data_IF_605058382006
#
_entry.id   IF_605058382006
#
_cell.length_a   1.000
_cell.length_b   1.000
_cell.length_c   1.000
_cell.angle_alpha   90.00
_cell.angle_beta   90.00
_cell.angle_gamma   90.00
#
_symmetry.space_group_name_H-M   'P 1'
#
loop_
_entity.id
_entity.type
_entity.pdbx_description
1 polymer ?
#
# COMPACT_ATOMS: atom_id res chain seq x y z
N UNK A 1 -10.34 4.74 -46.23
CA UNK A 1 -9.32 4.81 -46.08
C UNK A 1 -8.81 4.52 -44.58
N UNK A 2 -8.15 4.09 -44.00
CA UNK A 2 -7.45 3.85 -42.48
C UNK A 2 -6.65 5.43 -42.40
N UNK A 3 -6.54 5.59 -41.48
CA UNK A 3 -5.70 7.09 -41.23
C UNK A 3 -4.15 6.47 -41.38
N UNK A 4 -3.09 6.59 -41.90
CA UNK A 4 -1.59 6.51 -42.40
C UNK A 4 -1.02 6.20 -40.73
N UNK A 5 -0.34 5.11 -40.47
CA UNK A 5 0.51 4.90 -38.79
C UNK A 5 1.14 6.18 -38.93
N UNK A 6 1.63 7.14 -39.90
CA UNK A 6 2.33 7.97 -39.95
C UNK A 6 1.77 9.38 -39.09
N UNK A 7 0.67 9.66 -39.83
CA UNK A 7 -0.44 10.59 -39.38
C UNK A 7 -0.99 10.41 -38.08
N UNK A 8 -1.06 9.25 -37.25
CA UNK A 8 -1.29 8.57 -35.72
C UNK A 8 0.04 8.92 -35.21
N UNK A 9 0.91 8.59 -35.53
CA UNK A 9 2.29 9.30 -34.55
C UNK A 9 2.66 10.37 -34.55
N UNK A 10 2.19 11.26 -35.81
CA UNK A 10 2.31 12.88 -35.97
C UNK A 10 1.36 13.06 -34.83
N UNK A 11 0.33 12.85 -34.58
CA UNK A 11 -0.89 13.46 -33.74
C UNK A 11 -0.73 13.16 -32.21
N UNK A 12 0.03 11.71 -31.86
CA UNK A 12 0.60 11.77 -30.50
C UNK A 12 1.83 12.02 -30.31
N UNK A 13 2.75 12.37 -31.04
CA UNK A 13 3.74 13.54 -30.72
C UNK A 13 3.49 14.61 -30.44
N UNK A 14 2.59 15.25 -31.03
CA UNK A 14 1.67 16.83 -30.64
C UNK A 14 1.26 17.07 -29.23
N UNK A 15 0.17 15.60 -29.06
CA UNK A 15 -0.33 15.68 -27.39
C UNK A 15 1.02 15.28 -26.84
N UNK A 16 1.70 14.74 -27.26
CA UNK A 16 2.66 14.54 -25.98
C UNK A 16 3.54 15.94 -25.91
N UNK A 17 4.21 16.68 -26.60
CA UNK A 17 4.79 17.87 -26.82
C UNK A 17 3.32 18.75 -25.50
N UNK A 18 2.46 18.93 -25.95
CA UNK A 18 1.89 19.87 -25.35
C UNK A 18 1.45 19.23 -23.67
N UNK A 19 0.95 18.36 -23.26
CA UNK A 19 1.20 17.83 -22.13
C UNK A 19 2.50 17.94 -21.17
N UNK A 20 3.80 17.98 -22.20
CA UNK A 20 4.85 18.34 -21.79
C UNK A 20 5.04 19.56 -21.37
N UNK A 21 4.58 20.42 -21.90
CA UNK A 21 4.97 22.34 -22.05
C UNK A 21 3.52 22.28 -20.71
N UNK A 22 2.78 21.74 -20.45
CA UNK A 22 2.08 21.86 -19.38
C UNK A 22 2.94 21.66 -17.87
N UNK A 23 3.56 20.42 -18.33
CA UNK A 23 4.11 19.96 -17.18
C UNK A 23 5.65 20.96 -16.69
N UNK A 24 6.10 21.32 -17.58
CA UNK A 24 7.40 21.99 -17.93
C UNK A 24 6.79 23.60 -17.21
N UNK A 25 5.86 23.91 -17.77
CA UNK A 25 5.14 25.29 -17.13
C UNK A 25 5.62 26.78 -18.07
N UNK A 26 6.12 26.04 -19.58
CA UNK A 26 6.30 26.91 -20.55
C UNK A 26 4.91 27.42 -21.02
N UNK A 27 4.68 28.47 -20.55
CA UNK A 27 3.34 29.12 -21.38
C UNK A 27 3.10 29.45 -22.70
N UNK A 28 4.05 29.89 -23.13
CA UNK A 28 4.30 30.36 -24.64
C UNK A 28 4.51 29.04 -25.39
N UNK A 29 5.05 28.24 -25.20
CA UNK A 29 5.19 26.45 -26.05
C UNK A 29 4.01 26.10 -25.98
N UNK A 30 3.16 26.36 -24.37
CA UNK A 30 1.66 25.50 -24.12
C UNK A 30 0.36 26.15 -25.11
N UNK A 31 0.96 27.40 -24.98
CA UNK A 31 -0.87 28.33 -25.67
C UNK A 31 0.01 27.94 -27.35
N UNK A 32 0.97 27.94 -27.82
CA UNK A 32 1.54 27.51 -28.74
C UNK A 32 0.84 26.27 -29.80
N UNK A 33 1.24 25.07 -28.94
CA UNK A 33 1.03 23.67 -29.25
C UNK A 33 -0.71 23.69 -28.84
N UNK A 34 -1.35 24.52 -28.27
CA UNK A 34 -2.76 23.92 -27.78
C UNK A 34 -3.11 25.06 -29.28
N UNK A 35 -2.92 25.74 -30.06
CA UNK A 35 -3.04 26.52 -31.13
C UNK A 35 -3.16 25.19 -32.29
N UNK A 36 -1.97 24.70 -32.64
CA UNK A 36 -1.66 23.78 -33.51
C UNK A 36 -2.50 22.30 -33.18
N UNK A 37 -3.08 21.93 -32.18
CA UNK A 37 -3.78 20.91 -31.60
C UNK A 37 -5.38 21.76 -32.40
N UNK A 38 -5.67 22.49 -32.45
CA UNK A 38 -7.34 22.92 -32.67
C UNK A 38 -6.85 23.46 -34.67
N UNK A 39 -6.24 22.33 -35.46
CA UNK A 39 -6.54 22.16 -36.40
C UNK A 39 -7.92 22.49 -36.91
N UNK A 40 -8.73 21.52 -36.54
CA UNK A 40 -9.74 21.55 -37.41
C UNK A 40 -10.66 22.77 -36.57
N UNK A 41 -10.25 23.66 -35.88
CA UNK A 41 -10.92 24.53 -35.69
C UNK A 41 -12.42 24.79 -34.19
N UNK A 42 -12.17 23.16 -34.03
CA UNK A 42 -13.32 22.85 -32.96
C UNK A 42 -13.56 23.56 -31.74
N UNK A 43 -12.80 24.66 -31.42
CA UNK A 43 -12.60 25.74 -30.09
C UNK A 43 -11.50 25.24 -29.51
N UNK A 44 -10.61 26.32 -29.03
CA UNK A 44 -9.27 26.09 -28.18
C UNK A 44 -10.09 25.09 -27.08
N UNK A 45 -10.77 25.77 -25.89
CA UNK A 45 -11.04 25.18 -25.03
C UNK A 45 -11.54 23.42 -25.33
N UNK A 46 -12.16 23.56 -26.14
CA UNK A 46 -12.74 21.54 -26.77
C UNK A 46 -11.61 20.88 -26.69
N UNK A 47 -10.61 21.47 -27.51
CA UNK A 47 -9.48 20.95 -27.71
C UNK A 47 -8.87 20.22 -26.97
N UNK A 48 -8.63 21.63 -26.34
CA UNK A 48 -7.69 21.05 -24.75
C UNK A 48 -8.57 20.10 -23.81
N UNK A 49 -9.32 20.24 -24.17
CA UNK A 49 -10.47 19.24 -23.17
C UNK A 49 -10.80 17.84 -23.13
N UNK A 50 -10.19 17.65 -24.89
CA UNK A 50 -10.46 16.59 -25.31
C UNK A 50 -9.06 15.74 -24.97
N UNK A 51 -8.36 16.68 -25.01
CA UNK A 51 -6.53 16.33 -24.72
C UNK A 51 -6.22 15.70 -23.87
N UNK A 52 -6.20 14.05 -23.51
CA UNK A 52 -6.18 13.49 -22.11
C UNK A 52 -5.21 11.89 -22.38
N UNK A 53 -3.90 12.10 -21.37
CA UNK A 53 -3.18 10.74 -21.63
C UNK A 53 -3.81 9.58 -21.16
N UNK A 54 -3.80 8.21 -21.29
CA UNK A 54 -3.92 7.21 -21.21
C UNK A 54 -4.83 6.73 -19.77
N UNK A 55 -4.48 7.70 -18.85
CA UNK A 55 -4.87 8.27 -17.45
C UNK A 55 -6.27 8.91 -17.16
N UNK A 56 -6.90 9.27 -18.67
CA UNK A 56 -7.51 10.62 -18.88
C UNK A 56 -7.39 11.44 -17.82
N UNK A 57 -5.83 11.87 -17.75
CA UNK A 57 -5.37 13.64 -17.32
C UNK A 57 -5.24 14.66 -18.67
N UNK A 58 -6.00 15.44 -17.82
CA UNK A 58 -5.70 16.52 -18.89
C UNK A 58 -4.54 17.38 -18.32
N UNK A 59 -4.14 18.91 -19.10
CA UNK A 59 -3.36 19.71 -18.67
C UNK A 59 -3.31 19.90 -17.68
N UNK A 60 -4.65 20.44 -17.42
CA UNK A 60 -4.77 21.18 -15.72
C UNK A 60 -4.16 19.96 -15.04
N UNK A 61 -4.54 18.85 -14.92
CA UNK A 61 -4.03 17.67 -13.75
C UNK A 61 -2.38 17.85 -13.52
N UNK A 62 -1.93 17.88 -14.74
CA UNK A 62 -0.09 17.96 -15.38
C UNK A 62 0.14 19.17 -14.37
N UNK A 63 -0.35 20.15 -14.97
CA UNK A 63 0.18 21.71 -14.73
C UNK A 63 -0.14 22.09 -12.86
N UNK A 64 -1.28 21.19 -12.40
CA UNK A 64 -1.25 21.18 -10.60
C UNK A 64 -0.33 20.21 -10.14
N UNK A 65 0.00 18.91 -10.29
CA UNK A 65 0.98 17.95 -10.11
C UNK A 65 2.49 18.85 -9.94
N UNK A 66 2.88 19.47 -10.54
CA UNK A 66 4.36 20.54 -11.14
C UNK A 66 3.93 21.32 -10.70
N UNK A 67 3.48 22.26 -9.90
CA UNK A 67 3.25 23.58 -9.30
C UNK A 67 3.08 24.69 -10.65
N UNK A 68 2.45 24.28 -11.59
CA UNK A 68 2.94 25.23 -12.63
C UNK A 68 1.49 26.42 -12.73
N UNK A 69 1.12 26.87 -11.83
CA UNK A 69 0.15 27.80 -11.30
C UNK A 69 -0.17 28.75 -12.48
N UNK A 70 0.50 29.47 -13.53
CA UNK A 70 0.50 30.00 -14.72
C UNK A 70 -0.22 29.62 -15.59
N UNK A 71 0.25 28.18 -15.66
CA UNK A 71 -0.50 27.07 -16.63
C UNK A 71 -2.31 26.68 -16.31
N UNK A 72 -2.55 26.73 -14.93
CA UNK A 72 -3.58 26.44 -14.23
C UNK A 72 -4.07 27.36 -14.40
N UNK A 73 -3.89 29.09 -13.98
CA UNK A 73 -4.71 30.01 -14.34
C UNK A 73 -5.02 30.27 -15.91
N UNK A 74 -4.35 30.07 -17.04
CA UNK A 74 -4.44 30.51 -18.26
C UNK A 74 -5.59 29.24 -18.55
N UNK A 75 -5.53 27.90 -18.28
CA UNK A 75 -7.03 26.94 -18.08
C UNK A 75 -7.90 27.16 -17.30
N UNK A 76 -7.97 27.95 -16.70
CA UNK A 76 -9.30 27.98 -16.25
C UNK A 76 -9.85 29.87 -16.03
N UNK A 77 -9.12 30.42 -16.66
CA UNK A 77 -9.55 31.29 -16.29
C UNK A 77 -9.54 32.06 -17.91
N UNK A 78 -8.60 32.09 -18.84
CA UNK A 78 -8.84 32.36 -20.11
C UNK A 78 -9.68 31.17 -20.81
N UNK A 79 -9.25 29.81 -20.72
CA UNK A 79 -10.27 28.82 -21.48
C UNK A 79 -11.12 28.27 -20.51
N UNK A 80 -11.71 28.55 -19.07
CA UNK A 80 -12.95 28.69 -19.10
C UNK A 80 -13.20 26.36 -18.61
N UNK A 81 -12.34 26.31 -18.43
CA UNK A 81 -12.09 24.71 -18.22
C UNK A 81 -12.80 24.57 -16.64
N UNK A 82 -13.40 23.57 -16.85
CA UNK A 82 -13.50 22.90 -15.36
C UNK A 82 -12.63 22.44 -14.56
N UNK A 83 -12.79 22.35 -13.04
CA UNK A 83 -11.70 22.62 -12.12
C UNK A 83 -11.57 21.30 -11.56
N UNK A 84 -12.30 20.90 -11.54
CA UNK A 84 -12.93 19.57 -11.00
C UNK A 84 -12.95 18.27 -11.82
N UNK A 85 -12.34 18.34 -13.26
CA UNK A 85 -11.98 17.47 -14.01
C UNK A 85 -11.48 16.26 -12.99
N UNK A 86 -11.98 14.96 -13.68
CA UNK A 86 -11.45 13.33 -13.32
C UNK A 86 -10.77 12.92 -13.90
N UNK A 87 -9.53 12.35 -13.31
CA UNK A 87 -8.86 11.63 -14.07
C UNK A 87 -9.33 9.82 -13.97
N UNK A 88 -8.56 9.20 -13.99
CA UNK A 88 -9.38 7.23 -14.13
C UNK A 88 -9.28 6.44 -12.42
N UNK A 89 -8.56 7.38 -12.17
CA UNK A 89 -8.57 6.94 -10.25
C UNK A 89 -9.22 8.44 -9.71
N UNK A 90 -10.62 9.10 -10.27
CA UNK A 90 -10.91 10.25 -9.65
C UNK A 90 -10.72 10.96 -9.53
N UNK A 91 -8.79 10.85 -9.18
CA UNK A 91 -8.35 12.01 -8.50
C UNK A 91 -8.29 13.46 -9.55
N UNK A 92 -8.72 14.60 -8.62
CA UNK A 92 -8.88 16.09 -9.58
C UNK A 92 -7.41 16.81 -9.43
N UNK A 93 -7.23 17.86 -10.23
CA UNK A 93 -6.20 18.29 -9.96
C UNK A 93 -5.47 19.22 -8.90
N UNK A 94 -6.47 19.29 -7.92
CA UNK A 94 -6.29 19.95 -6.48
C UNK A 94 -5.99 18.39 -5.55
N UNK A 95 -5.96 17.10 -5.80
CA UNK A 95 -5.42 16.51 -5.32
C UNK A 95 -4.25 16.37 -5.78
N UNK A 96 -4.10 16.21 -6.86
CA UNK A 96 -2.26 16.23 -7.79
C UNK A 96 -1.59 17.31 -7.29
N UNK A 97 -2.23 18.28 -6.94
CA UNK A 97 -1.54 19.86 -6.10
C UNK A 97 -1.22 19.32 -4.71
N UNK A 98 -2.10 18.72 -4.10
CA UNK A 98 -2.10 18.41 -3.04
C UNK A 98 -0.59 17.58 -2.10
N UNK A 99 -1.07 16.07 -3.13
CA UNK A 99 -0.23 15.11 -2.86
C UNK A 99 1.14 15.26 -3.47
N UNK A 100 1.51 16.13 -4.06
CA UNK A 100 3.01 16.71 -4.40
C UNK A 100 3.48 18.26 -3.73
N UNK A 101 2.46 18.54 -2.45
CA UNK A 101 2.97 19.61 -2.11
C UNK A 101 3.39 21.04 -2.90
N UNK A 102 2.21 21.53 -3.52
CA UNK A 102 2.16 22.65 -4.09
C UNK A 102 1.11 23.34 -3.76
N UNK A 103 1.53 23.68 -2.44
CA UNK A 103 0.37 24.85 -1.27
C UNK A 103 -0.21 26.14 -2.31
N UNK A 104 0.71 26.94 -3.00
CA UNK A 104 0.36 27.67 -3.77
C UNK A 104 -1.07 27.55 -4.70
N UNK A 105 -0.65 26.51 -5.70
CA UNK A 105 -1.55 25.65 -6.39
C UNK A 105 -3.02 25.51 -5.88
N UNK A 106 -2.76 24.50 -4.81
CA UNK A 106 -3.79 23.89 -4.48
C UNK A 106 -4.57 25.32 -3.78
N UNK A 107 -4.10 25.94 -3.12
CA UNK A 107 -4.94 27.46 -2.91
C UNK A 107 -5.55 27.72 -3.89
N UNK A 108 -4.77 28.25 -4.77
CA UNK A 108 -5.24 28.88 -6.13
C UNK A 108 -6.25 28.01 -6.57
N UNK A 109 -6.53 26.76 -6.83
CA UNK A 109 -7.11 26.08 -7.21
C UNK A 109 -8.71 25.75 -6.30
N UNK A 110 -8.43 25.76 -5.04
CA UNK A 110 -9.55 26.03 -4.52
C UNK A 110 -10.88 28.08 -4.49
N UNK A 111 -9.50 28.56 -4.44
CA UNK A 111 -10.04 29.86 -4.34
C UNK A 111 -10.29 30.13 -5.92
N UNK A 112 -10.46 29.61 -6.87
CA UNK A 112 -10.86 28.98 -7.95
C UNK A 112 -12.48 28.39 -8.43
N UNK A 113 -12.53 27.74 -7.39
CA UNK A 113 -13.77 27.18 -6.75
C UNK A 113 -13.82 25.60 -7.27
N UNK A 114 -12.49 24.79 -6.63
CA UNK A 114 -12.36 23.33 -6.36
C UNK A 114 -13.23 23.25 -5.57
N UNK A 115 -13.39 22.18 -5.72
CA UNK A 115 -14.17 21.35 -4.41
C UNK A 115 -13.38 20.52 -3.62
N UNK A 116 -13.35 21.43 -2.49
CA UNK A 116 -12.16 20.99 -1.34
C UNK A 116 -12.45 19.73 -0.74
N UNK A 117 -13.85 19.64 -0.92
CA UNK A 117 -14.32 17.87 -0.11
C UNK A 117 -13.74 17.07 -1.09
N UNK A 118 -13.45 16.86 -2.60
CA UNK A 118 -13.45 15.93 -3.47
C UNK A 118 -12.55 15.19 -2.85
N UNK A 119 -12.73 13.59 -3.54
CA UNK A 119 -11.74 12.49 -2.96
C UNK A 119 -11.81 11.82 -4.71
N UNK A 120 -10.64 11.19 -4.19
CA UNK A 120 -10.17 9.68 -5.65
C UNK A 120 -11.54 8.97 -5.02
N UNK A 121 -11.08 7.42 -5.83
CA UNK A 121 -11.91 6.31 -6.20
C UNK A 121 -11.60 5.78 -4.56
N UNK A 122 -10.86 6.02 -3.87
CA UNK A 122 -10.20 5.55 -2.99
C UNK A 122 -10.41 6.50 -1.55
N UNK A 123 -11.04 7.41 -1.67
CA UNK A 123 -11.68 8.07 -1.02
C UNK A 123 -11.10 9.10 -0.39
N UNK A 124 -9.94 9.29 -0.96
CA UNK A 124 -8.46 10.43 -0.84
C UNK A 124 -9.12 11.69 -0.96
N UNK A 125 -8.98 12.75 0.26
CA UNK A 125 -8.99 14.53 -0.23
C UNK A 125 -7.89 14.59 0.09
N UNK A 126 -7.52 16.01 -0.74
CA UNK A 126 -6.53 17.06 0.09
C UNK A 126 -6.17 17.15 1.17
N UNK A 127 -7.23 17.05 2.36
CA UNK A 127 -6.81 16.66 3.55
C UNK A 127 -6.20 15.87 4.04
N UNK A 128 -6.14 15.09 3.46
CA UNK A 128 -5.11 13.29 3.50
C UNK A 128 -4.22 13.47 2.88
N UNK A 129 -3.75 13.80 2.54
CA UNK A 129 -2.40 13.89 1.78
C UNK A 129 -1.61 15.55 2.12
N UNK A 130 -2.36 16.51 2.26
CA UNK A 130 -1.57 17.23 2.96
C UNK A 130 -1.53 16.95 4.64
N UNK A 131 -1.96 16.14 5.29
CA UNK A 131 -1.87 14.99 6.90
C UNK A 131 -0.82 14.34 6.33
N UNK A 132 -0.44 13.70 5.53
CA UNK A 132 0.16 12.70 5.50
C UNK A 132 1.79 13.34 5.00
N UNK A 133 1.87 14.40 4.50
CA UNK A 133 2.88 14.84 3.84
C UNK A 133 3.52 16.18 4.83
N UNK A 134 2.49 16.49 5.70
CA UNK A 134 3.16 17.12 6.96
C UNK A 134 3.22 18.78 6.18
N UNK A 135 2.37 18.96 5.38
CA UNK A 135 2.36 20.36 4.65
C UNK A 135 0.87 21.17 5.33
N UNK A 136 1.68 22.02 6.59
CA UNK A 136 0.73 22.29 7.62
C UNK A 136 0.33 23.74 6.82
N UNK A 137 0.58 24.38 6.02
CA UNK A 137 0.06 25.48 5.47
C UNK A 137 -0.57 25.09 5.00
N UNK A 138 -1.03 24.48 4.12
CA UNK A 138 -2.07 23.71 3.02
C UNK A 138 -2.98 23.17 4.01
N UNK A 139 -2.83 22.28 5.14
CA UNK A 139 -3.82 21.43 6.03
C UNK A 139 -4.46 22.48 6.69
N UNK A 140 -3.99 23.60 7.52
CA UNK A 140 -4.62 24.55 8.05
C UNK A 140 -5.56 25.40 6.69
N UNK A 141 -5.43 25.68 5.47
CA UNK A 141 -5.72 26.50 4.41
C UNK A 141 -7.38 25.54 4.55
N UNK A 142 -6.87 24.18 4.37
CA UNK A 142 -7.99 23.34 3.76
C UNK A 142 -9.08 23.15 4.80
N UNK A 143 -8.53 22.96 5.90
CA UNK A 143 -9.96 23.10 7.72
C UNK A 143 -10.26 24.62 7.65
N UNK A 144 -10.03 25.45 7.27
CA UNK A 144 -10.38 27.05 6.58
C UNK A 144 -11.55 26.77 5.93
N UNK A 145 -11.41 25.90 5.17
CA UNK A 145 -12.55 25.82 4.06
C UNK A 145 -13.61 24.83 4.47
N UNK A 146 -13.62 24.62 5.80
CA UNK A 146 -14.99 23.71 6.21
C UNK A 146 -14.73 22.33 5.74
N UNK A 147 -13.82 22.15 5.81
CA UNK A 147 -13.51 20.24 4.91
C UNK A 147 -13.83 19.46 6.52
N UNK A 148 -14.31 18.53 6.08
CA UNK A 148 -14.70 17.27 6.96
C UNK A 148 -13.58 16.75 7.47
N UNK A 149 -12.75 16.99 8.83
CA UNK A 149 -11.74 16.34 9.36
C UNK A 149 -11.58 14.84 9.23
N UNK A 150 -13.27 14.04 9.42
CA UNK A 150 -13.54 12.85 9.39
C UNK A 150 -13.59 12.27 8.36
N UNK A 151 -12.85 13.07 6.92
CA UNK A 151 -13.31 12.09 6.01
C UNK A 151 -12.55 10.94 5.60
N UNK A 152 -13.06 9.77 5.11
CA UNK A 152 -13.02 8.18 5.11
C UNK A 152 -12.18 8.60 3.50
N UNK A 153 -10.66 7.33 3.84
CA UNK A 153 -10.25 6.66 2.48
C UNK A 153 -10.37 5.53 2.78
N UNK A 154 -9.98 4.42 1.86
CA UNK A 154 -9.50 3.10 2.38
C UNK A 154 -8.68 3.29 3.32
N UNK A 155 -7.98 3.88 3.16
CA UNK A 155 -6.40 4.25 3.75
C UNK A 155 -6.74 4.71 5.48
N UNK A 156 -8.06 5.20 5.88
CA UNK A 156 -8.14 5.83 6.88
C UNK A 156 -8.54 7.35 7.19
N UNK A 157 -8.65 8.18 8.24
CA UNK A 157 -8.65 9.01 7.98
C UNK A 157 -7.78 10.21 8.12
N UNK A 158 -7.26 11.82 7.64
CA UNK A 158 -6.51 12.57 7.58
C UNK A 158 -5.77 12.64 8.76
N UNK A 159 -6.46 11.88 9.85
CA UNK A 159 -5.37 11.85 11.66
C UNK A 159 -4.86 10.38 11.26
N UNK A 160 -5.61 9.21 10.94
CA UNK A 160 -4.85 7.83 10.36
C UNK A 160 -2.73 8.19 9.60
N UNK A 161 -3.13 9.02 8.29
CA UNK A 161 -2.69 9.41 7.74
C UNK A 161 -1.02 10.08 8.16
N UNK A 162 -1.68 11.44 9.20
CA UNK A 162 -0.53 11.67 9.58
C UNK A 162 -0.05 11.17 10.77
N UNK A 163 -0.37 10.47 11.33
CA UNK A 163 0.12 9.32 11.89
C UNK A 163 0.92 8.00 11.94
N UNK A 164 0.28 7.82 10.95
CA UNK A 164 1.11 6.86 10.07
C UNK A 164 2.40 7.51 9.32
N UNK A 165 2.42 8.55 9.00
CA UNK A 165 3.76 8.89 8.18
C UNK A 165 4.71 10.03 9.28
N UNK A 166 4.28 9.74 11.08
CA UNK A 166 5.05 10.92 11.28
C UNK A 166 5.09 12.05 11.50
N UNK A 167 3.84 12.39 11.20
CA UNK A 167 3.17 14.39 10.92
C UNK A 167 3.00 14.90 12.42
N UNK A 168 3.74 14.82 13.12
CA UNK A 168 3.39 15.25 14.27
C UNK A 168 2.64 16.51 14.32
N UNK A 169 3.19 17.32 14.27
CA UNK A 169 2.42 19.07 13.65
C UNK A 169 0.78 18.54 13.49
N UNK A 170 1.08 17.88 12.00
CA UNK A 170 -0.27 17.48 11.18
C UNK A 170 -1.29 16.83 12.61
N UNK A 171 -0.73 16.04 13.22
CA UNK A 171 -1.68 15.40 14.45
C UNK A 171 -2.31 15.85 15.31
N UNK A 172 -1.52 17.23 15.79
CA UNK A 172 -1.68 18.00 17.33
C UNK A 172 -2.83 19.08 16.02
N UNK A 173 -2.65 19.51 15.03
CA UNK A 173 -3.63 20.64 14.08
C UNK A 173 -4.60 19.05 14.45
N UNK A 174 -5.33 18.47 13.75
CA UNK A 174 -6.38 17.60 13.65
C UNK A 174 -6.83 17.05 14.52
N UNK A 175 -6.40 16.96 15.78
CA UNK A 175 -7.10 16.86 17.30
C UNK A 175 -6.96 18.16 17.61
N UNK A 176 -6.35 19.02 17.60
CA UNK A 176 -7.25 20.73 18.04
C UNK A 176 -8.51 20.92 17.43
N UNK A 177 -8.16 20.58 16.07
CA UNK A 177 -9.92 20.55 15.06
C UNK A 177 -10.83 19.42 15.65
N UNK A 178 -10.99 18.64 16.63
CA UNK A 178 -11.44 17.42 17.05
C UNK A 178 -11.77 16.22 16.19
N UNK A 179 -10.71 16.20 15.13
CA UNK A 179 -10.09 14.78 14.91
C UNK A 179 -10.41 13.64 16.23
N UNK A 180 -11.21 12.41 15.76
CA UNK A 180 -11.19 11.39 16.48
C UNK A 180 -10.41 10.45 16.58
N UNK A 181 -9.50 10.53 18.03
CA UNK A 181 -8.20 9.59 18.29
C UNK A 181 -8.43 8.50 18.07
N UNK A 182 -9.38 7.72 17.85
CA UNK A 182 -9.89 6.03 17.84
C UNK A 182 -10.75 6.15 16.54
N UNK A 183 -10.77 6.54 15.86
CA UNK A 183 -10.95 6.56 14.22
C UNK A 183 -10.93 5.25 13.63
N UNK A 184 -11.45 4.11 12.84
CA UNK A 184 -10.51 3.09 12.62
C UNK A 184 -11.02 2.65 10.75
N UNK A 185 -10.13 1.99 10.18
CA UNK A 185 -10.55 1.35 8.92
C UNK A 185 -11.53 0.84 9.21
N UNK A 186 -12.13 0.17 8.04
CA UNK A 186 -12.70 -1.44 7.77
C UNK A 186 -11.75 -2.66 8.52
N UNK A 187 -10.76 -2.37 8.22
CA UNK A 187 -9.35 -3.56 8.81
C UNK A 187 -9.24 -3.11 10.31
N UNK A 188 -9.68 -2.16 11.36
CA UNK A 188 -9.42 -1.81 12.21
C UNK A 188 -8.58 -0.78 12.69
N UNK A 189 -7.44 -0.47 11.67
CA UNK A 189 -6.43 0.08 11.74
C UNK A 189 -6.67 1.47 12.35
N UNK A 190 -5.90 2.25 13.60
CA UNK A 190 -6.44 3.29 14.13
C UNK A 190 -5.20 4.24 14.13
N UNK A 191 -5.15 5.50 14.36
CA UNK A 191 -4.17 6.36 14.42
C UNK A 191 -3.03 5.57 15.59
N UNK A 192 -3.16 5.52 16.22
CA UNK A 192 -2.74 5.09 17.51
C UNK A 192 -1.83 3.61 17.04
N UNK A 193 -2.44 3.24 16.13
CA UNK A 193 -1.40 1.67 15.50
C UNK A 193 -0.80 1.96 14.92
N UNK A 194 -0.91 3.00 13.63
CA UNK A 194 -0.62 3.83 12.42
C UNK A 194 0.47 4.33 13.14
N UNK A 195 0.56 5.16 14.41
CA UNK A 195 1.93 5.27 14.50
C UNK A 195 3.31 4.36 15.61
N UNK A 196 2.42 3.52 15.90
CA UNK A 196 3.32 2.82 16.61
C UNK A 196 4.13 1.68 15.49
N UNK A 197 3.53 1.68 14.53
CA UNK A 197 3.83 0.81 13.53
C UNK A 197 4.85 1.66 12.59
N UNK A 198 4.71 3.19 12.55
CA UNK A 198 5.52 4.36 11.95
C UNK A 198 6.74 4.46 13.13
N UNK A 199 6.76 4.03 13.91
CA UNK A 199 7.95 3.63 15.16
C UNK A 199 8.06 5.58 15.66
N UNK A 200 6.68 5.90 15.76
CA UNK A 200 6.71 7.28 16.55
C UNK A 200 6.21 7.77 17.24
N UNK A 201 7.70 8.09 18.70
CA UNK A 201 6.47 8.14 20.17
C UNK A 201 6.12 9.97 20.20
N UNK A 202 6.62 11.06 19.63
CA UNK A 202 5.77 12.30 19.76
C UNK A 202 4.43 12.10 18.84
N UNK A 203 3.63 11.30 18.37
CA UNK A 203 2.79 11.25 17.56
C UNK A 203 1.94 10.64 18.77
N UNK A 204 2.82 9.40 19.78
CA UNK A 204 2.14 8.04 19.93
C UNK A 204 1.41 9.35 21.33
N UNK A 205 2.29 9.84 22.30
CA UNK A 205 2.52 10.73 23.49
C UNK A 205 0.91 11.71 22.94
N UNK A 206 1.23 12.11 21.98
CA UNK A 206 -0.25 13.23 21.47
C UNK A 206 -1.69 12.36 21.24
N UNK A 207 -1.73 11.23 20.84
CA UNK A 207 -2.67 10.21 21.05
C UNK A 207 -3.48 10.14 21.93
N UNK A 208 -2.46 9.25 22.94
CA UNK A 208 -2.38 9.10 24.47
C UNK A 208 -3.11 9.98 24.94
N UNK A 209 -2.47 11.12 24.91
CA UNK A 209 -3.13 12.11 25.46
C UNK A 209 -4.47 12.65 25.00
N UNK A 210 -4.74 12.73 23.91
CA UNK A 210 -6.06 12.38 23.32
C UNK A 210 -7.38 11.66 23.11
N UNK A 211 -6.48 10.77 24.27
CA UNK A 211 -7.83 9.18 24.80
C UNK A 211 -7.81 8.07 23.92
N UNK A 212 -6.75 8.41 22.74
CA UNK A 212 -6.70 7.12 22.10
C UNK A 212 -6.81 5.56 22.95
N UNK A 213 -7.26 4.85 22.61
CA UNK A 213 -6.97 2.93 23.22
C UNK A 213 -6.05 2.39 22.78
N UNK A 214 -5.04 2.51 23.92
CA UNK A 214 -3.66 1.34 23.65
C UNK A 214 -3.92 0.11 23.68
N UNK A 215 -5.55 -0.76 23.52
CA UNK A 215 -5.85 -1.63 23.20
C UNK A 215 -6.53 -1.99 22.40
N UNK A 216 -5.94 -1.58 21.01
CA UNK A 216 -6.45 -2.22 19.60
C UNK A 216 -6.32 -3.23 19.07
N UNK A 217 -6.94 -4.00 18.46
CA UNK A 217 -6.64 -5.08 17.75
C UNK A 217 -6.93 -5.10 16.37
N UNK A 218 -5.79 -5.27 15.68
CA UNK A 218 -5.71 -5.09 13.85
C UNK A 218 -4.90 -6.22 13.34
N UNK A 219 -5.64 -7.61 12.54
CA UNK A 219 -5.10 -7.98 12.35
C UNK A 219 -4.29 -9.19 13.43
N UNK A 220 -5.07 -9.36 14.40
CA UNK A 220 -4.70 -10.18 15.28
C UNK A 220 -3.96 -9.39 16.58
N UNK A 221 -3.64 -8.29 16.30
CA UNK A 221 -2.57 -7.75 16.65
C UNK A 221 -2.53 -6.52 17.69
N UNK A 222 -2.04 -6.00 18.80
CA UNK A 222 -2.22 -5.29 19.63
C UNK A 222 -0.97 -4.52 19.13
N UNK A 223 -0.96 -2.80 19.73
CA UNK A 223 -0.44 -2.10 19.37
C UNK A 223 1.42 -2.33 20.59
N UNK A 224 1.04 -2.84 21.26
CA UNK A 224 2.22 -3.74 22.11
C UNK A 224 2.82 -4.79 21.69
N UNK A 225 2.02 -5.73 20.96
CA UNK A 225 2.63 -6.60 20.02
C UNK A 225 3.73 -5.98 18.94
N UNK A 226 3.06 -4.77 18.05
CA UNK A 226 4.00 -4.21 17.12
C UNK A 226 4.97 -3.91 17.46
N UNK A 227 4.99 -2.49 18.64
CA UNK A 227 6.15 -2.08 19.46
C UNK A 227 7.00 -3.40 20.30
N UNK A 228 6.42 -4.22 20.15
CA UNK A 228 7.16 -5.60 20.97
C UNK A 228 8.22 -5.96 19.79
N UNK A 229 7.56 -6.22 18.73
CA UNK A 229 8.45 -7.16 17.42
C UNK A 229 9.53 -6.35 16.90
N UNK A 230 9.30 -4.75 16.94
CA UNK A 230 10.25 -4.10 16.95
C UNK A 230 11.33 -3.48 17.65
N UNK A 231 11.01 -4.43 19.48
CA UNK A 231 12.27 -3.92 20.36
C UNK A 231 12.47 -2.70 20.41
N UNK A 232 11.09 -1.73 20.51
CA UNK A 232 10.89 -0.13 20.47
C UNK A 232 10.32 -0.20 22.11
N UNK A 233 11.79 -0.17 22.87
CA UNK A 233 11.56 0.32 24.18
C UNK A 233 10.86 1.45 25.13
N UNK A 234 10.72 2.55 24.12
CA UNK A 234 10.22 3.66 24.72
C UNK A 234 8.69 3.89 23.84
N UNK A 235 8.04 3.61 23.56
CA UNK A 235 7.11 2.84 22.58
C UNK A 235 6.12 1.93 23.45
N UNK A 236 6.85 0.70 23.69
CA UNK A 236 6.68 0.37 24.61
C UNK A 236 6.02 0.82 26.25
N UNK A 237 7.27 1.15 26.92
CA UNK A 237 7.33 2.39 28.06
C UNK A 237 5.57 3.25 28.07
N UNK A 238 5.68 3.91 26.77
CA UNK A 238 4.21 5.02 26.58
C UNK A 238 3.10 3.88 26.53
N UNK A 239 2.79 3.01 26.12
CA UNK A 239 1.98 1.97 26.25
C UNK A 239 1.09 1.72 27.14
N UNK A 240 2.18 0.72 27.61
CA UNK A 240 2.02 0.54 29.35
C UNK A 240 1.64 1.48 29.90
N UNK A 241 2.11 2.96 30.28
CA UNK A 241 1.70 4.34 30.82
C UNK A 241 0.44 4.49 30.46
N UNK A 242 -0.29 4.10 29.32
CA UNK A 242 -1.18 4.67 28.64
C UNK A 242 -2.67 3.42 29.39
N UNK A 243 -1.97 2.91 29.59
CA UNK A 243 -2.97 1.31 30.24
C UNK A 243 -2.74 0.30 29.38
N UNK A 244 -1.91 -0.08 28.18
CA UNK A 244 -1.87 -1.25 27.08
C UNK A 244 -1.79 -2.03 28.38
N UNK A 245 -2.60 -3.39 28.30
CA UNK A 245 -2.66 -4.55 28.81
C UNK A 245 -1.85 -5.46 27.92
N UNK A 246 -0.32 -5.91 29.04
CA UNK A 246 0.63 -6.75 28.14
C UNK A 246 0.07 -8.45 28.47
N UNK A 247 -1.25 -8.51 28.77
CA UNK A 247 -1.98 -10.00 28.32
C UNK A 247 -2.44 -10.51 27.61
N UNK A 248 -3.10 -9.72 26.51
CA UNK A 248 -3.99 -9.75 25.75
C UNK A 248 -2.89 -10.54 24.08
N UNK A 249 -3.34 -11.35 24.10
CA UNK A 249 -2.64 -12.45 23.09
C UNK A 249 -2.69 -11.87 21.50
N UNK A 250 -1.85 -12.16 20.34
CA UNK A 250 -1.98 -12.09 19.13
C UNK A 250 -3.01 -13.32 18.61
N UNK A 251 -2.95 -12.83 17.21
CA UNK A 251 -3.62 -14.33 16.49
C UNK A 251 -2.95 -16.05 17.02
N UNK A 252 -1.96 -15.83 16.97
CA UNK A 252 -0.51 -17.27 17.47
C UNK A 252 -1.18 -17.41 18.79
N UNK A 253 -2.08 -16.64 19.71
CA UNK A 253 -1.83 -17.21 21.14
C UNK A 253 -0.82 -16.21 21.80
N UNK A 254 0.34 -15.09 21.17
CA UNK A 254 1.41 -14.97 21.92
C UNK A 254 1.38 -13.93 22.80
N UNK A 255 1.66 -13.40 23.77
CA UNK A 255 1.68 -12.56 24.50
C UNK A 255 2.61 -11.35 23.71
N UNK A 256 2.89 -10.73 23.88
CA UNK A 256 4.03 -9.34 23.69
C UNK A 256 5.18 -9.47 24.18
N UNK A 257 5.44 -10.23 25.43
CA UNK A 257 6.59 -10.36 25.96
C UNK A 257 6.98 -11.60 25.23
N UNK A 258 6.51 -12.62 24.79
CA UNK A 258 6.96 -13.79 24.35
C UNK A 258 7.61 -13.72 22.86
N UNK A 259 6.99 -12.32 21.89
CA UNK A 259 7.20 -11.42 20.66
C UNK A 259 8.79 -10.80 21.07
N UNK A 260 8.86 -9.97 22.00
CA UNK A 260 9.80 -9.64 22.08
C UNK A 260 11.01 -10.60 22.32
N UNK A 261 10.98 -11.70 23.48
CA UNK A 261 11.49 -12.84 23.81
C UNK A 261 11.83 -13.90 22.76
N UNK A 262 10.72 -13.77 21.38
CA UNK A 262 11.19 -14.54 20.30
C UNK A 262 12.61 -13.71 19.11
N UNK A 263 12.52 -12.57 18.89
CA UNK A 263 13.09 -11.45 18.70
C UNK A 263 14.84 -11.27 19.87
N UNK A 264 14.70 -11.44 20.88
CA UNK A 264 15.65 -11.79 21.45
C UNK A 264 15.87 -10.09 22.53
N UNK A 265 15.00 -9.40 22.05
CA UNK A 265 15.13 -8.04 22.32
C UNK A 265 14.75 -8.25 24.24
N UNK A 266 15.90 -8.49 24.84
CA UNK A 266 16.44 -8.12 26.53
C UNK A 266 15.68 -7.08 26.97
N UNK A 267 15.98 -5.83 26.29
CA UNK A 267 15.35 -4.72 26.94
C UNK A 267 14.05 -4.42 27.46
N UNK A 268 12.82 -5.00 26.22
CA UNK A 268 11.60 -4.95 26.36
C UNK A 268 10.88 -6.50 26.73
N UNK A 269 11.93 -7.27 26.99
CA UNK A 269 11.36 -8.61 27.87
C UNK A 269 11.44 -7.69 29.03
N UNK A 270 12.51 -6.84 29.52
CA UNK A 270 12.69 -6.81 31.13
C UNK A 270 11.51 -5.28 31.11
N UNK A 271 11.33 -4.95 30.44
CA UNK A 271 9.99 -3.86 30.78
C UNK A 271 8.73 -4.91 30.65
N UNK A 272 8.51 -5.76 29.87
CA UNK A 272 7.29 -6.28 29.43
C UNK A 272 7.07 -7.53 30.97
N UNK A 273 8.38 -8.20 31.37
CA UNK A 273 8.41 -9.42 31.86
C UNK A 273 7.38 -9.23 33.43
N UNK A 274 7.57 -8.22 34.26
CA UNK A 274 7.24 -7.67 35.07
C UNK A 274 5.71 -7.62 35.47
N UNK A 275 4.87 -6.89 34.49
CA UNK A 275 3.49 -6.63 34.16
C UNK A 275 2.98 -7.93 33.15
N UNK A 276 3.15 -8.98 32.90
CA UNK A 276 2.63 -9.87 31.91
C UNK A 276 2.67 -10.91 32.89
N UNK A 277 1.37 -11.98 32.99
CA UNK A 277 1.31 -12.77 33.84
C UNK A 277 1.75 -13.74 33.32
N UNK A 278 2.86 -15.23 34.47
CA UNK A 278 3.25 -16.04 34.02
C UNK A 278 2.69 -17.18 32.70
N UNK A 279 2.82 -17.83 32.05
CA UNK A 279 3.26 -18.37 30.64
C UNK A 279 3.10 -19.83 31.65
N UNK A 280 2.14 -20.61 31.52
CA UNK A 280 2.79 -22.11 31.71
C UNK A 280 2.95 -22.97 31.09
N UNK A 281 3.32 -22.65 29.68
CA UNK A 281 4.53 -23.30 28.59
C UNK A 281 6.35 -23.40 29.21
N UNK A 282 6.00 -21.82 29.85
CA UNK A 282 7.64 -21.49 30.38
C UNK A 282 8.16 -21.70 31.64
N UNK A 283 9.04 -22.69 31.65
CA UNK A 283 9.12 -23.19 32.60
C UNK A 283 9.85 -22.63 33.91
N UNK A 284 10.94 -21.57 33.36
CA UNK A 284 11.77 -20.72 33.72
C UNK A 284 11.43 -19.13 33.36
N UNK A 285 10.45 -18.65 34.28
CA UNK A 285 9.99 -17.45 34.31
C UNK A 285 10.88 -16.09 35.00
N UNK A 286 11.99 -16.54 33.70
CA UNK A 286 13.15 -15.72 34.05
C UNK A 286 13.44 -14.43 32.86
N UNK A 287 13.68 -12.95 32.97
CA UNK A 287 14.12 -12.72 31.17
C UNK A 287 15.04 -13.37 30.16
N UNK A 288 15.97 -14.30 31.09
CA UNK A 288 16.76 -15.85 30.41
C UNK A 288 16.06 -16.66 29.96
N UNK A 289 15.37 -17.36 30.61
CA UNK A 289 14.51 -18.30 30.75
C UNK A 289 13.45 -18.13 29.53
N UNK A 290 12.69 -17.34 29.61
CA UNK A 290 11.58 -16.87 28.43
C UNK A 290 12.15 -16.76 27.11
N UNK A 291 13.55 -16.00 26.99
CA UNK A 291 14.52 -15.88 25.77
C UNK A 291 15.00 -16.98 25.06
N UNK A 292 15.29 -17.75 26.13
CA UNK A 292 15.75 -19.23 25.82
C UNK A 292 14.65 -20.28 25.52
N UNK A 293 13.81 -20.13 25.70
CA UNK A 293 11.91 -20.64 25.71
C UNK A 293 11.64 -20.43 24.44
N UNK A 294 11.41 -18.96 24.38
CA UNK A 294 10.97 -18.76 22.75
C UNK A 294 11.79 -18.85 21.64
N UNK A 295 13.52 -18.45 21.97
CA UNK A 295 14.05 -18.72 20.56
C UNK A 295 14.64 -20.28 20.28
N UNK A 296 14.46 -21.01 21.60
CA UNK A 296 14.73 -22.90 21.16
C UNK A 296 13.30 -23.27 20.20
N UNK A 297 11.74 -22.82 21.05
CA UNK A 297 10.86 -23.01 20.13
C UNK A 297 10.83 -23.03 18.71
N UNK A 298 10.99 -21.57 18.27
CA UNK A 298 11.29 -20.78 16.59
C UNK A 298 12.43 -21.54 16.28
N UNK A 299 13.42 -22.23 16.78
CA UNK A 299 14.49 -23.55 16.06
C UNK A 299 13.37 -25.07 15.86
N UNK A 300 13.18 -24.96 16.82
CA UNK A 300 12.49 -25.95 16.69
C UNK A 300 11.57 -26.48 15.71
N UNK A 301 10.81 -25.35 15.40
CA UNK A 301 9.52 -24.80 14.61
C UNK A 301 10.04 -24.48 12.55
N UNK A 302 11.67 -23.67 12.76
CA UNK A 302 11.98 -24.17 12.01
C UNK A 302 13.12 -25.40 11.09
N UNK A 303 13.40 -26.36 12.02
CA UNK A 303 13.97 -27.56 11.99
C UNK A 303 12.72 -28.80 11.89
N UNK A 304 11.67 -28.50 12.56
CA UNK A 304 10.37 -29.04 12.37
C UNK A 304 9.66 -29.14 11.00
N UNK A 305 9.47 -28.11 10.62
CA UNK A 305 8.85 -27.38 9.15
C UNK A 305 9.99 -27.78 7.95
N UNK A 306 11.40 -28.17 8.62
CA UNK A 306 12.50 -28.57 7.70
C UNK A 306 12.28 -30.53 7.55
N UNK A 307 12.12 -30.77 8.63
CA UNK A 307 11.50 -32.20 8.97
C UNK A 307 10.45 -33.34 8.61
N UNK A 308 9.30 -31.98 8.35
CA UNK A 308 8.04 -32.47 7.67
C UNK A 308 7.89 -32.36 6.17
N UNK A 309 8.76 -31.54 5.22
CA UNK A 309 9.32 -31.65 3.87
C UNK A 309 10.12 -33.17 3.86
N UNK A 310 10.60 -33.44 5.04
CA UNK A 310 11.81 -34.72 4.87
C UNK A 310 10.67 -36.04 4.94
N UNK A 311 9.41 -36.07 5.72
CA UNK A 311 8.90 -37.03 6.37
C UNK A 311 7.31 -37.05 5.67
N UNK A 312 7.16 -37.18 4.30
CA UNK A 312 6.02 -37.49 3.30
C UNK A 312 5.82 -38.91 2.88
N UNK A 313 4.95 -39.69 3.35
CA UNK A 313 5.38 -41.49 2.67
C UNK A 313 5.41 -41.28 1.09
N UNK A 314 6.09 -41.52 0.46
CA UNK A 314 6.37 -42.07 -1.27
C UNK A 314 5.03 -42.45 -1.81
N UNK A 315 3.57 -42.20 -1.97
CA UNK A 315 2.70 -42.86 -2.61
C UNK A 315 1.94 -41.33 -3.32
N UNK A 316 2.63 -40.58 -4.31
CA UNK A 316 2.28 -40.73 -5.76
C UNK A 316 2.88 -40.12 -6.88
N UNK A 317 3.42 -40.96 -7.71
CA UNK A 317 4.05 -40.96 -8.74
C UNK A 317 3.85 -39.22 -9.84
N UNK A 318 4.42 -38.28 -9.53
CA UNK A 318 4.53 -37.43 -10.34
C UNK A 318 6.15 -36.74 -11.07
N UNK A 319 6.46 -36.97 -11.50
CA UNK A 319 7.67 -36.25 -12.91
C UNK A 319 8.52 -35.62 -11.25
N UNK A 320 9.51 -35.46 -11.08
CA UNK A 320 10.52 -34.48 -10.64
C UNK A 320 11.25 -33.95 -11.73
N UNK A 321 11.06 -32.27 -12.11
CA UNK A 321 12.31 -31.68 -12.80
C UNK A 321 13.28 -31.40 -11.67
N UNK A 322 14.47 -31.72 -12.52
CA UNK A 322 15.76 -30.98 -11.40
C UNK A 322 15.88 -30.05 -11.13
N UNK A 323 15.65 -29.84 -9.75
CA UNK A 323 16.01 -28.45 -9.25
C UNK A 323 17.70 -28.61 -9.18
N UNK A 324 18.47 -27.60 -9.23
CA UNK A 324 19.72 -27.58 -9.12
C UNK A 324 20.13 -26.62 -7.53
N UNK A 325 21.48 -27.79 -7.19
CA UNK A 325 21.50 -28.13 -5.91
C UNK A 325 22.97 -26.47 -5.82
N UNK A 326 22.19 -26.06 -5.12
CA UNK A 326 23.21 -24.19 -4.59
C UNK A 326 23.54 -24.21 -3.31
N UNK A 327 24.95 -23.90 -3.65
CA UNK A 327 26.15 -23.49 -2.38
C UNK A 327 25.80 -22.51 -1.38
N UNK A 328 26.15 -22.72 -0.17
CA UNK A 328 25.45 -21.97 1.15
C UNK A 328 26.27 -20.96 0.63
N UNK A 329 27.12 -20.50 0.38
CA UNK A 329 27.79 -18.92 -0.05
C UNK A 329 26.85 -18.56 -1.40
N UNK A 330 26.11 -19.41 -2.34
CA UNK A 330 25.06 -18.34 -3.18
C UNK A 330 23.81 -18.18 -2.79
N UNK A 331 23.23 -18.89 -1.44
CA UNK A 331 22.14 -18.94 -0.47
C UNK A 331 22.43 -17.89 0.11
N UNK A 332 23.26 -17.61 0.45
CA UNK A 332 23.68 -16.04 1.50
C UNK A 332 23.20 -14.92 0.72
N UNK A 333 24.39 -14.82 -0.76
CA UNK A 333 24.18 -13.93 -1.39
C UNK A 333 22.34 -13.28 -1.91
N UNK A 334 22.05 -14.59 -2.16
CA UNK A 334 20.92 -14.53 -2.36
C UNK A 334 20.21 -13.73 -1.40
N UNK A 335 19.84 -14.44 -0.17
CA UNK A 335 19.29 -13.46 1.36
C UNK A 335 19.55 -11.82 0.83
N UNK A 336 20.88 -11.61 0.96
CA UNK A 336 20.96 -10.29 0.68
C UNK A 336 20.78 -9.28 -0.47
N UNK A 337 20.43 -10.15 -1.91
CA UNK A 337 19.33 -9.63 -2.58
C UNK A 337 18.58 -9.52 -2.07
N UNK A 338 17.80 -10.80 -1.88
CA UNK A 338 16.12 -10.40 -0.97
C UNK A 338 15.98 -9.31 -0.29
N UNK A 339 16.84 -8.88 0.80
CA UNK A 339 16.73 -8.06 1.88
C UNK A 339 17.09 -6.53 1.25
N UNK A 340 17.83 -6.28 -0.12
CA UNK A 340 17.75 -5.03 -0.95
C UNK A 340 16.01 -4.88 -1.62
N UNK A 341 15.71 -6.13 -2.16
CA UNK A 341 14.14 -6.02 -2.63
C UNK A 341 13.06 -5.32 -1.73
N UNK A 342 12.94 -6.04 0.10
CA UNK A 342 12.25 -5.63 0.43
C UNK A 342 12.31 -4.45 0.63
N UNK A 343 13.74 -3.87 1.57
CA UNK A 343 14.09 -2.86 1.77
C UNK A 343 13.51 -1.51 0.29
N UNK A 344 13.73 -2.17 -0.97
CA UNK A 344 13.06 -1.23 -2.45
C UNK A 344 11.56 -1.22 -2.43
N UNK A 345 10.95 -1.95 -1.66
CA UNK A 345 9.16 -2.62 -1.88
C UNK A 345 9.13 -1.42 -0.94
N UNK A 346 9.39 -1.86 0.26
CA UNK A 346 9.25 -0.83 1.30
C UNK A 346 9.07 0.54 0.63
N UNK A 347 10.33 1.51 0.21
CA UNK A 347 10.39 2.58 -0.46
C UNK A 347 9.01 2.70 -1.40
N UNK A 348 7.99 1.51 -2.13
CA UNK A 348 7.41 1.70 -3.29
C UNK A 348 8.42 2.10 -4.86
N UNK A 349 10.06 1.29 -4.40
CA UNK A 349 10.50 1.33 -6.09
C UNK A 349 10.24 -0.16 -5.71
N UNK A 350 9.10 -0.22 -7.16
CA UNK A 350 9.21 -1.97 -6.94
C UNK A 350 9.93 -2.30 -8.41
N UNK A 351 10.32 -1.55 -9.05
CA UNK A 351 11.59 -1.73 -10.24
C UNK A 351 12.53 -2.29 -9.35
N UNK A 352 13.01 -1.43 -8.77
CA UNK A 352 14.65 -1.78 -7.67
C UNK A 352 14.44 -3.39 -7.22
N UNK A 353 12.81 -3.17 -7.00
CA UNK A 353 12.42 -4.59 -5.59
C UNK A 353 12.84 -5.63 -7.04
N UNK A 354 12.32 -5.51 -8.36
CA UNK A 354 12.02 -6.88 -8.78
C UNK A 354 13.62 -6.94 -9.18
N UNK A 355 14.42 -5.83 -9.56
CA UNK A 355 15.73 -6.37 -10.05
C UNK A 355 16.60 -7.18 -8.85
N UNK A 356 16.43 -6.72 -7.65
CA UNK A 356 16.91 -7.06 -6.52
C UNK A 356 16.41 -8.47 -6.34
N UNK A 357 15.15 -9.01 -6.63
CA UNK A 357 14.85 -9.91 -6.30
C UNK A 357 14.74 -11.15 -7.62
N UNK A 358 15.24 -10.38 -8.91
CA UNK A 358 15.82 -11.19 -9.86
C UNK A 358 17.15 -11.89 -10.06
N UNK A 359 18.08 -10.96 -9.29
CA UNK A 359 19.54 -11.29 -8.39
C UNK A 359 18.93 -12.23 -7.66
N UNK A 360 18.15 -12.19 -6.48
CA UNK A 360 18.22 -13.24 -5.49
C UNK A 360 17.85 -14.44 -6.13
N UNK A 361 16.81 -14.39 -7.53
CA UNK A 361 15.84 -15.88 -7.42
C UNK A 361 17.60 -16.31 -8.86
N UNK A 362 18.32 -15.61 -9.38
CA UNK A 362 19.16 -16.04 -10.01
C UNK A 362 20.52 -17.02 -9.16
N UNK A 363 20.83 -16.21 -8.03
CA UNK A 363 21.67 -16.95 -6.76
C UNK A 363 20.64 -18.24 -6.31
N UNK A 364 19.58 -18.08 -6.21
CA UNK A 364 18.72 -19.05 -5.65
C UNK A 364 17.73 -19.63 -6.20
N UNK A 365 17.19 -20.43 -7.35
CA UNK A 365 16.29 -20.29 -7.61
C UNK A 365 15.16 -21.42 -6.97
N UNK A 366 15.88 -22.09 -6.28
CA UNK A 366 14.95 -22.77 -4.97
C UNK A 366 13.92 -22.59 -4.40
N UNK A 367 14.12 -20.65 -4.06
CA UNK A 367 13.66 -19.66 -2.96
C UNK A 367 12.02 -19.13 -4.05
N UNK A 368 11.31 -20.19 -3.44
CA UNK A 368 10.00 -19.82 -3.98
C UNK A 368 9.43 -18.25 -3.70
N UNK A 369 9.56 -17.64 -2.45
CA UNK A 369 9.32 -16.89 -1.55
C UNK A 369 9.86 -15.30 -2.64
N UNK A 370 11.32 -15.50 -3.13
CA UNK A 370 11.15 -14.41 -4.29
C UNK A 370 10.46 -13.73 -5.60
N UNK A 371 9.69 -15.19 -5.87
CA UNK A 371 9.00 -15.41 -7.09
C UNK A 371 7.57 -14.54 -6.55
N UNK A 372 7.06 -14.69 -5.70
CA UNK A 372 6.32 -14.25 -4.94
C UNK A 372 6.34 -12.82 -4.15
N UNK A 373 7.30 -12.64 -4.11
CA UNK A 373 7.57 -11.21 -3.82
C UNK A 373 8.00 -10.55 -5.29
N UNK A 374 8.28 -10.81 -5.69
CA UNK A 374 8.67 -10.13 -7.60
C UNK A 374 7.24 -10.05 -7.96
N UNK A 375 6.08 -11.15 -8.07
CA UNK A 375 4.84 -11.07 -8.54
C UNK A 375 4.54 -10.35 -7.50
N UNK A 376 4.07 -10.15 -6.29
CA UNK A 376 3.43 -9.00 -5.91
C UNK A 376 4.25 -7.29 -6.53
N UNK A 377 5.47 -7.36 -6.56
CA UNK A 377 5.72 -5.92 -7.48
C UNK A 377 5.34 -5.79 -8.55
N UNK A 378 4.90 -6.58 -9.36
CA UNK A 378 4.62 -6.17 -10.75
C UNK A 378 3.21 -6.00 -10.78
N UNK A 379 2.08 -7.01 -9.87
CA UNK A 379 0.70 -6.42 -9.13
C UNK A 379 0.69 -4.93 -9.36
N UNK A 380 1.57 -4.42 -8.25
CA UNK A 380 1.76 -2.73 -7.96
C UNK A 380 2.38 -1.98 -9.47
N UNK A 381 2.71 -2.88 -10.25
CA UNK A 381 3.18 -2.15 -11.27
C UNK A 381 2.12 -2.02 -12.33
N UNK A 382 0.72 -3.06 -12.17
CA UNK A 382 -0.41 -3.21 -12.92
C UNK A 382 0.07 -4.13 -14.09
N UNK A 383 1.47 -4.76 -14.08
CA UNK A 383 1.63 -6.11 -14.86
C UNK A 383 1.57 -7.30 -14.79
N UNK A 384 0.65 -7.87 -15.13
CA UNK A 384 -0.48 -8.83 -14.56
C UNK A 384 -0.29 -10.11 -15.04
N UNK A 385 0.34 -9.90 -16.63
CA UNK A 385 0.95 -10.84 -17.36
C UNK A 385 2.34 -12.12 -16.45
N UNK A 386 3.34 -10.69 -16.31
CA UNK A 386 4.55 -10.76 -15.46
C UNK A 386 3.92 -11.60 -14.04
N UNK A 387 3.55 -10.92 -13.61
CA UNK A 387 2.55 -11.60 -12.30
C UNK A 387 2.38 -12.66 -12.27
N UNK A 388 1.54 -12.76 -12.91
CA UNK A 388 1.39 -14.57 -13.45
C UNK A 388 2.07 -15.59 -13.76
N UNK A 389 2.74 -15.44 -14.17
CA UNK A 389 3.76 -15.96 -14.65
C UNK A 389 5.00 -16.30 -13.23
N UNK A 390 5.59 -15.39 -12.08
CA UNK A 390 5.68 -15.28 -11.09
C UNK A 390 5.12 -16.38 -10.30
N UNK A 391 3.99 -16.11 -9.99
CA UNK A 391 3.07 -16.55 -9.64
C UNK A 391 2.83 -18.00 -9.30
N UNK A 392 2.28 -18.29 -10.59
CA UNK A 392 2.29 -19.82 -11.12
C UNK A 392 3.68 -20.84 -10.92
N UNK A 393 4.73 -19.92 -11.27
CA UNK A 393 6.40 -20.66 -10.65
C UNK A 393 6.08 -20.59 -9.58
N UNK A 394 6.27 -20.25 -8.96
CA UNK A 394 6.22 -19.95 -6.87
C UNK A 394 5.26 -21.25 -6.55
N UNK A 395 3.78 -21.03 -7.17
CA UNK A 395 3.08 -22.21 -6.76
C UNK A 395 3.49 -23.83 -7.36
N UNK A 396 4.01 -23.81 -8.70
CA UNK A 396 4.63 -24.72 -8.90
C UNK A 396 5.50 -25.63 -7.95
N UNK A 397 6.25 -24.60 -7.43
CA UNK A 397 7.53 -25.18 -6.43
C UNK A 397 6.98 -25.26 -4.75
N UNK A 398 5.75 -24.58 -4.55
CA UNK A 398 5.58 -24.97 -3.02
C UNK A 398 3.77 -24.71 -3.43
N UNK A 399 2.74 -26.00 -4.03
CA UNK A 399 1.79 -26.02 -4.46
C UNK A 399 0.91 -25.69 -2.72
N UNK A 400 1.44 -25.95 -1.28
CA UNK A 400 0.31 -25.81 -0.25
C UNK A 400 0.65 -24.87 -0.01
N UNK A 401 1.46 -23.80 -0.66
CA UNK A 401 1.97 -21.86 0.23
C UNK A 401 0.35 -21.45 -0.31
N UNK A 402 -0.76 -21.19 0.34
CA UNK A 402 -2.09 -20.31 0.31
C UNK A 402 -1.27 -19.07 -0.58
N UNK A 403 -0.43 -18.37 -0.64
CA UNK A 403 0.26 -17.04 -0.43
C UNK A 403 0.15 -17.35 -2.00
N UNK A 404 0.27 -18.22 -2.56
CA UNK A 404 1.03 -18.78 -3.88
C UNK A 404 -0.35 -18.56 -4.62
N UNK A 405 -1.30 -19.18 -4.59
CA UNK A 405 -2.62 -19.08 -5.14
C UNK A 405 -2.89 -17.73 -4.80
N UNK A 406 -3.20 -17.26 -4.22
CA UNK A 406 -3.47 -15.78 -3.47
C UNK A 406 -2.77 -15.07 -5.11
N UNK A 407 -1.53 -15.28 -4.83
CA UNK A 407 -0.63 -14.16 -5.66
C UNK A 407 -1.51 -14.40 -7.67
N UNK A 408 -1.53 -16.02 -8.04
CA UNK A 408 -1.91 -16.05 -9.08
C UNK A 408 -3.45 -15.31 -9.05
N UNK A 409 -4.34 -15.59 -8.15
CA UNK A 409 -5.68 -15.12 -8.04
C UNK A 409 -5.98 -13.55 -8.39
N UNK A 410 -4.87 -12.65 -7.92
CA UNK A 410 -4.90 -11.65 -8.28
C UNK A 410 -4.35 -11.00 -9.15
N UNK A 411 -2.82 -11.99 -9.97
CA UNK A 411 -2.52 -11.51 -11.42
C UNK A 411 -3.86 -11.77 -12.32
N UNK A 412 -4.41 -13.02 -11.91
CA UNK A 412 -5.64 -13.12 -13.18
C UNK A 412 -7.27 -12.38 -12.94
N UNK A 413 -7.14 -12.04 -11.59
CA UNK A 413 -8.25 -11.27 -11.73
C UNK A 413 -7.94 -9.64 -12.13
N UNK A 414 -6.52 -8.98 -12.13
CA UNK A 414 -5.96 -7.82 -13.05
C UNK A 414 -5.70 -8.53 -14.26
N UNK A 415 -5.88 -9.51 -15.24
CA UNK A 415 -6.36 -9.64 -16.80
C UNK A 415 -7.83 -10.16 -16.69
N UNK A 416 -8.74 -9.76 -16.20
CA UNK A 416 -10.00 -9.92 -15.89
C UNK A 416 -10.31 -11.15 -16.30
N UNK A 417 -9.50 -12.57 -15.41
CA UNK A 417 -10.10 -14.20 -15.78
C UNK A 417 -10.75 -14.20 -14.66
N UNK A 418 -12.00 -14.15 -14.44
CA UNK A 418 -12.15 -13.85 -12.77
C UNK A 418 -12.66 -15.33 -12.64
N UNK A 419 -13.16 -16.05 -13.56
CA UNK A 419 -13.14 -17.16 -13.40
C UNK A 419 -12.24 -18.37 -12.47
N UNK A 420 -10.82 -18.00 -13.43
CA UNK A 420 -9.65 -18.80 -13.10
C UNK A 420 -8.96 -17.96 -12.11
N UNK A 421 -9.12 -16.65 -11.57
CA UNK A 421 -9.06 -16.39 -10.36
C UNK A 421 -9.37 -17.02 -9.05
N UNK A 422 -10.85 -16.82 -9.50
CA UNK A 422 -12.09 -17.89 -8.43
C UNK A 422 -11.49 -18.93 -8.17
N UNK A 423 -10.85 -19.59 -8.54
CA UNK A 423 -10.83 -21.27 -8.47
C UNK A 423 -9.15 -20.58 -7.96
N UNK A 424 -8.48 -19.90 -8.24
CA UNK A 424 -6.79 -19.81 -8.19
C UNK A 424 -7.18 -19.42 -6.10
N UNK A 425 -8.18 -18.64 -5.68
CA UNK A 425 -8.39 -18.39 -4.50
C UNK A 425 -9.32 -19.44 -3.70
N UNK A 426 -10.13 -19.99 -4.11
CA UNK A 426 -10.74 -21.40 -3.61
C UNK A 426 -9.80 -22.37 -3.08
N UNK A 427 -8.31 -22.93 -4.47
CA UNK A 427 -7.69 -23.62 -4.15
C UNK A 427 -6.83 -23.16 -2.70
N UNK A 428 -6.77 -22.00 -2.85
CA UNK A 428 -5.75 -20.88 -1.07
C UNK A 428 -6.33 -21.18 -0.14
N UNK A 429 -8.07 -20.86 -0.04
CA UNK A 429 -8.23 -21.50 1.06
C UNK A 429 -8.95 -22.91 1.30
N UNK A 430 -8.68 -23.62 0.29
CA UNK A 430 -8.72 -24.81 0.73
C UNK A 430 -7.23 -25.79 1.63
N UNK A 431 -5.92 -24.27 1.89
CA UNK A 431 -4.95 -24.86 2.24
C UNK A 431 -4.99 -24.14 3.62
N UNK A 432 -5.40 -23.16 3.58
CA UNK A 432 -5.77 -21.71 4.83
C UNK A 432 -6.81 -21.67 5.09
N UNK A 433 -8.34 -22.29 5.21
CA UNK A 433 -9.49 -22.03 5.70
C UNK A 433 -9.90 -20.91 6.70
N UNK A 434 -8.95 -20.59 7.26
CA UNK A 434 -9.19 -19.38 8.63
C UNK A 434 -8.77 -18.29 8.25
N UNK A 435 -7.76 -18.12 6.64
CA UNK A 435 -7.10 -17.24 5.98
C UNK A 435 -8.36 -15.68 5.09
N UNK A 436 -9.05 -14.86 5.95
CA UNK A 436 -9.90 -14.20 5.70
C UNK A 436 -9.57 -13.74 4.46
N UNK A 437 -8.86 -12.85 3.92
CA UNK A 437 -8.23 -12.39 2.73
C UNK A 437 -8.51 -13.23 1.36
N UNK A 438 -7.90 -14.31 1.43
CA UNK A 438 -8.84 -15.76 0.43
C UNK A 438 -9.86 -15.83 0.72
N UNK A 439 -10.78 -15.68 1.56
CA UNK A 439 -12.44 -15.78 1.06
C UNK A 439 -12.95 -14.73 0.84
N UNK A 440 -12.55 -13.45 0.90
CA UNK A 440 -12.85 -12.55 0.76
C UNK A 440 -12.69 -12.13 -0.60
N UNK A 441 -11.04 -12.31 -1.25
CA UNK A 441 -10.76 -12.17 -2.33
C UNK A 441 -11.61 -13.65 -3.31
N UNK A 442 -11.63 -14.59 -2.94
CA UNK A 442 -12.60 -15.68 -3.80
C UNK A 442 -13.88 -14.99 -4.01
N UNK A 443 -14.52 -14.53 -2.84
CA UNK A 443 -16.38 -13.85 -2.99
C UNK A 443 -16.45 -12.84 -3.82
N UNK A 444 -15.30 -11.51 -3.91
CA UNK A 444 -15.05 -10.93 -4.91
C UNK A 444 -15.25 -11.72 -6.37
N UNK A 445 -14.23 -12.40 -6.38
CA UNK A 445 -13.72 -12.80 -7.86
C UNK A 445 -15.20 -13.31 -8.39
N UNK A 446 -15.88 -14.18 -7.50
CA UNK A 446 -16.93 -14.68 -7.95
C UNK A 446 -18.25 -13.63 -7.95
N UNK A 447 -18.66 -12.61 -7.55
CA UNK A 447 -19.19 -11.40 -7.85
C UNK A 447 -18.62 -10.35 -9.22
N UNK A 448 -17.53 -10.46 -9.03
CA UNK A 448 -16.87 -9.78 -10.29
C UNK A 448 -17.35 -10.51 -11.83
N UNK A 449 -16.71 -11.77 -11.63
CA UNK A 449 -17.25 -12.51 -12.76
C UNK A 449 -18.66 -12.72 -13.01
N UNK A 450 -19.44 -12.51 -11.93
CA UNK A 450 -21.31 -13.09 -12.27
C UNK A 450 -21.40 -11.14 -12.75
N UNK A 451 -20.57 -10.40 -12.65
CA UNK A 451 -21.34 -9.16 -13.14
C UNK A 451 -21.09 -8.78 -14.67
N UNK A 452 -19.53 -9.39 -14.86
CA UNK A 452 -18.87 -9.44 -15.90
C UNK A 452 -19.34 -10.47 -16.99
N UNK A 453 -19.96 -11.46 -16.48
CA UNK A 453 -20.75 -12.51 -17.10
C UNK A 453 -22.23 -12.23 -17.63
N UNK A 454 -22.50 -11.37 -16.95
CA UNK A 454 -24.09 -10.66 -16.39
C UNK A 454 -24.58 -9.42 -17.52
N UNK A 455 -23.01 -8.98 -18.09
CA UNK A 455 -23.64 -7.62 -18.72
C UNK A 455 -23.78 -8.77 -20.31
N UNK A 456 -23.19 -9.80 -20.77
CA UNK A 456 -22.84 -10.58 -21.66
C UNK A 456 -24.20 -11.34 -21.81
N UNK A 457 -24.87 -11.24 -20.96
CA UNK A 457 -26.63 -11.60 -21.37
C UNK A 457 -27.55 -10.41 -21.61
N UNK A 458 -27.39 -9.86 -22.34
CA UNK A 458 -28.64 -9.34 -23.10
C UNK A 458 -28.27 -9.74 -24.73
N UNK A 459 -29.48 -10.75 -24.47
CA UNK A 459 -29.83 -11.77 -25.56
C UNK A 459 -31.21 -10.69 -26.24
N UNK A 460 -31.83 -11.00 -27.40
CA UNK A 460 -31.44 -10.69 -28.21
C UNK A 460 -31.91 -9.19 -29.09
#
# INVERSE_FOLDING_TARGET
MAPDASDALAVRQKVQNFLNAALTGNLDLFKKLAVQLDEEGKGLKKTIEDVKDANKRGALHFAAREGKTEICKYLLEDLKLDVDTKDENGETPLLHAARQGHVDTAKYLVDCGADSAASSDLGATALHHAAGTGNIELLQYLLSKGVDVESQSDAGTPLIWAAGHDQQEAVKILLDHHANPNAETDDNITPLLSTVAAGSLPCLEQLVQAGANPNVIAGGATPLHIASDYGSVDIISCLLKAGADPNITDEDGMKPVQVAAARGDRAAVEILLPLTSPIKTVSDWSVDGIIEHMQKANKEEEEGSNLKEARMPDDTQLKKQDIPEVTPEAKKKSLEAKARGEEAFKRRDYLMAIDAYTQASDLDPSNATLLSNRSLCWLRLGQADHALADATACRTMKPEWAKAWYREGAALRLLQRFDEAANAFYEGVQREPENMELVKAFSEAVEAGRKFHGTDKKEP
#
